data_IF_933825850616
#
_entry.id   IF_933825850616
#
_cell.length_a   1.000
_cell.length_b   1.000
_cell.length_c   1.000
_cell.angle_alpha   90.00
_cell.angle_beta   90.00
_cell.angle_gamma   90.00
#
_symmetry.space_group_name_H-M   'P 1'
#
loop_
_entity.id
_entity.type
_entity.pdbx_description
1 polymer ?
#
# COMPACT_ATOMS: atom_id res chain seq x y z
N UNK A 1 -12.24 -31.99 -11.29
CA UNK A 1 -11.39 -32.53 -11.80
C UNK A 1 -10.30 -31.41 -12.98
N UNK A 2 -8.99 -30.75 -13.19
CA UNK A 2 -8.36 -30.31 -14.04
C UNK A 2 -6.91 -30.59 -13.43
N UNK A 3 -6.03 -30.51 -14.39
CA UNK A 3 -4.32 -31.12 -13.93
C UNK A 3 -3.87 -30.07 -13.63
N UNK A 4 -3.25 -30.41 -12.20
CA UNK A 4 -2.91 -29.91 -11.02
C UNK A 4 -1.44 -29.24 -12.23
N UNK A 5 -0.68 -27.92 -11.69
CA UNK A 5 0.44 -27.90 -12.92
C UNK A 5 1.57 -27.78 -12.19
N UNK A 6 1.56 -28.11 -10.60
CA UNK A 6 2.70 -28.81 -10.26
C UNK A 6 3.14 -30.19 -9.89
N UNK A 7 1.97 -31.05 -10.04
CA UNK A 7 1.86 -32.52 -10.23
C UNK A 7 1.96 -33.26 -11.66
N UNK A 8 1.42 -32.61 -12.34
CA UNK A 8 0.51 -33.00 -13.76
C UNK A 8 -0.51 -33.98 -13.64
N UNK A 9 -1.50 -34.69 -12.43
CA UNK A 9 -2.22 -35.27 -12.62
C UNK A 9 -3.37 -34.39 -12.43
N UNK A 10 -4.42 -35.67 -13.21
CA UNK A 10 -6.23 -34.65 -12.97
C UNK A 10 -6.67 -35.19 -11.35
N UNK A 11 -6.91 -33.91 -11.06
CA UNK A 11 -7.38 -33.93 -9.55
C UNK A 11 -8.30 -33.23 -9.39
N UNK A 12 -8.97 -32.92 -8.29
CA UNK A 12 -9.96 -31.70 -7.88
C UNK A 12 -8.79 -30.72 -7.35
N UNK A 13 -8.44 -29.52 -8.25
CA UNK A 13 -7.64 -27.94 -8.32
C UNK A 13 -8.15 -27.12 -7.78
N UNK A 14 -7.87 -25.69 -7.10
CA UNK A 14 -7.84 -24.98 -6.79
C UNK A 14 -7.30 -23.66 -7.39
N UNK A 15 -7.96 -23.32 -7.95
CA UNK A 15 -7.31 -21.89 -8.91
C UNK A 15 -6.87 -20.61 -7.67
N UNK A 16 -5.08 -20.80 -7.85
CA UNK A 16 -4.91 -20.01 -6.48
C UNK A 16 -4.10 -18.55 -7.06
N UNK A 17 -3.94 -17.61 -6.82
CA UNK A 17 -2.85 -16.98 -7.23
C UNK A 17 -1.36 -16.83 -6.17
N UNK A 18 -0.37 -16.72 -6.81
CA UNK A 18 0.60 -16.52 -6.33
C UNK A 18 1.56 -15.48 -7.58
N UNK A 19 2.52 -14.48 -6.93
CA UNK A 19 3.06 -13.60 -7.19
C UNK A 19 2.29 -13.10 -9.11
N UNK A 20 1.11 -12.45 -8.39
CA UNK A 20 0.24 -11.87 -9.81
C UNK A 20 0.13 -13.25 -11.29
N UNK A 21 0.43 -14.45 -10.53
CA UNK A 21 -0.01 -15.31 -11.84
C UNK A 21 -0.93 -16.48 -11.02
N UNK A 22 -2.10 -17.06 -12.15
CA UNK A 22 -3.02 -17.99 -11.28
C UNK A 22 -2.71 -19.22 -11.78
N UNK A 23 -2.52 -19.76 -10.95
CA UNK A 23 -2.16 -21.29 -11.08
C UNK A 23 -3.33 -22.67 -10.61
N UNK A 24 -3.44 -23.85 -11.01
CA UNK A 24 -5.07 -24.78 -10.70
C UNK A 24 -3.87 -26.01 -9.90
N UNK A 25 -3.84 -25.65 -8.94
CA UNK A 25 -2.91 -26.48 -7.44
C UNK A 25 -4.04 -27.56 -6.89
N UNK A 26 -3.65 -28.44 -6.86
CA UNK A 26 -4.19 -29.52 -5.76
C UNK A 26 -4.14 -29.36 -3.98
N UNK A 27 -4.91 -29.53 -3.37
CA UNK A 27 -4.06 -29.62 -2.16
C UNK A 27 -3.67 -30.30 -1.59
N UNK A 28 -3.06 -31.30 -2.04
CA UNK A 28 -1.59 -31.90 -1.54
C UNK A 28 -0.50 -31.09 -2.05
N UNK A 29 -0.29 -30.48 -2.78
CA UNK A 29 0.74 -29.99 -3.67
C UNK A 29 0.69 -28.49 -2.93
N UNK A 30 -0.03 -27.77 -2.40
CA UNK A 30 -0.74 -26.31 -2.19
C UNK A 30 -0.15 -26.67 -0.27
N UNK A 31 -0.43 -27.48 0.32
CA UNK A 31 -0.12 -27.87 1.47
C UNK A 31 1.31 -27.80 1.80
N UNK A 32 2.22 -28.83 0.98
CA UNK A 32 3.74 -28.54 0.89
C UNK A 32 4.04 -27.48 0.68
N UNK A 33 3.49 -26.35 -0.47
CA UNK A 33 3.97 -24.93 -0.54
C UNK A 33 3.69 -23.97 0.56
N UNK A 34 2.68 -24.34 1.18
CA UNK A 34 2.34 -23.43 2.27
C UNK A 34 3.28 -23.67 3.50
N UNK A 35 3.42 -24.67 3.87
CA UNK A 35 4.77 -24.83 4.70
C UNK A 35 5.66 -24.40 4.51
N UNK A 36 6.59 -24.72 2.98
CA UNK A 36 7.42 -23.73 2.70
C UNK A 36 7.20 -22.39 2.58
N UNK A 37 6.28 -21.06 2.58
CA UNK A 37 5.98 -20.20 2.64
C UNK A 37 5.93 -19.35 4.10
N UNK A 38 5.48 -20.17 5.01
CA UNK A 38 5.25 -19.94 6.26
C UNK A 38 6.42 -19.74 7.32
N UNK A 39 7.24 -20.02 6.91
CA UNK A 39 8.91 -20.10 7.25
C UNK A 39 9.87 -18.63 6.98
N UNK A 40 8.91 -18.17 5.56
CA UNK A 40 10.23 -17.11 4.66
C UNK A 40 9.14 -15.39 5.02
N UNK A 41 8.13 -15.20 5.53
CA UNK A 41 7.80 -13.80 5.86
C UNK A 41 9.02 -13.44 6.72
N UNK A 42 9.27 -12.36 6.15
CA UNK A 42 9.55 -11.30 6.54
C UNK A 42 9.59 -10.29 8.21
N UNK A 43 9.68 -11.10 9.10
CA UNK A 43 9.08 -9.73 10.43
C UNK A 43 10.02 -8.87 10.19
N UNK A 44 8.96 -7.50 9.57
CA UNK A 44 9.60 -5.85 9.90
C UNK A 44 8.68 -5.82 8.47
N UNK A 45 7.82 -4.76 9.17
CA UNK A 45 7.26 -3.53 8.41
C UNK A 45 7.51 -2.75 9.74
N UNK A 46 8.16 -2.40 9.81
CA UNK A 46 8.50 -1.27 10.84
C UNK A 46 7.21 0.06 10.23
N UNK A 47 6.54 0.03 10.61
CA UNK A 47 5.36 1.14 10.42
C UNK A 47 6.16 1.84 11.09
N UNK A 48 6.20 2.94 10.67
CA UNK A 48 7.50 4.47 10.80
C UNK A 48 5.54 4.81 11.21
N UNK A 49 5.20 4.78 12.87
CA UNK A 49 4.01 5.72 12.93
C UNK A 49 4.73 7.12 13.08
N UNK A 50 4.21 7.54 12.17
CA UNK A 50 4.60 9.37 11.85
C UNK A 50 3.62 9.89 12.94
N UNK A 51 3.77 11.27 14.04
CA UNK A 51 3.12 11.30 14.90
C UNK A 51 2.20 12.10 14.08
N UNK A 52 0.99 12.05 14.84
CA UNK A 52 -0.10 13.03 13.94
C UNK A 52 -0.08 14.28 13.90
N UNK A 53 -0.51 14.54 12.39
CA UNK A 53 -0.18 16.11 11.88
C UNK A 53 -1.09 16.81 12.74
N UNK A 54 0.23 17.91 13.52
CA UNK A 54 -0.55 18.89 14.64
C UNK A 54 -1.73 19.86 13.77
N UNK A 55 -2.85 19.52 14.19
CA UNK A 55 -4.29 20.04 13.81
C UNK A 55 -3.78 21.56 13.39
N UNK A 56 -3.81 22.36 12.34
CA UNK A 56 -3.90 23.63 11.97
C UNK A 56 -4.24 23.99 13.34
N UNK A 57 -3.99 24.82 14.54
CA UNK A 57 -4.69 25.99 14.80
C UNK A 57 -5.47 26.37 14.24
N UNK A 58 -7.15 26.29 14.19
CA UNK A 58 -8.12 27.70 13.49
C UNK A 58 -7.30 28.53 13.57
N UNK A 59 -6.37 29.16 11.75
CA UNK A 59 -5.72 30.52 11.34
C UNK A 59 -6.69 30.87 11.50
N UNK A 60 -7.64 32.00 12.80
CA UNK A 60 -8.61 32.95 12.78
C UNK A 60 -8.79 33.68 10.93
N UNK A 61 -9.48 33.00 10.30
CA UNK A 61 -9.70 33.47 9.05
C UNK A 61 -9.61 35.11 8.88
N UNK A 62 -8.44 35.77 8.34
CA UNK A 62 -8.39 36.78 7.59
C UNK A 62 -9.05 36.58 6.53
N UNK A 63 -10.12 37.92 6.01
CA UNK A 63 -10.75 37.61 5.16
C UNK A 63 -10.34 37.48 3.68
N UNK A 64 -10.47 36.73 2.95
CA UNK A 64 -9.94 36.64 1.82
C UNK A 64 -10.03 38.20 0.72
N UNK A 65 -8.69 38.62 0.48
CA UNK A 65 -8.70 39.99 -0.28
C UNK A 65 -9.73 40.84 -1.39
N UNK A 66 -9.73 41.69 -1.42
CA UNK A 66 -11.05 41.74 -1.90
C UNK A 66 -10.44 41.67 -3.59
N UNK A 67 -11.24 41.17 -4.99
CA UNK A 67 -10.76 41.51 -5.82
C UNK A 67 -10.81 42.65 -6.61
N UNK A 68 -8.98 42.51 -6.98
CA UNK A 68 -8.48 44.02 -7.24
C UNK A 68 -7.10 44.14 -6.33
N UNK A 69 -7.27 43.56 -5.62
CA UNK A 69 -6.09 43.91 -4.57
C UNK A 69 -5.05 43.41 -5.21
N UNK A 70 -3.26 43.57 -5.10
CA UNK A 70 -2.18 43.26 -5.44
C UNK A 70 -1.97 42.13 -4.36
N UNK A 71 -1.43 40.86 -4.80
CA UNK A 71 -1.30 40.00 -3.94
C UNK A 71 -0.36 40.36 -2.67
N UNK A 72 -0.61 39.92 -1.05
CA UNK A 72 0.02 40.62 -0.55
C UNK A 72 1.59 39.34 -0.57
N UNK A 73 2.67 39.76 -1.23
CA UNK A 73 4.26 38.58 -0.74
C UNK A 73 4.86 39.07 0.59
N UNK A 74 4.72 37.97 1.03
CA UNK A 74 5.56 38.28 2.06
C UNK A 74 7.64 37.80 1.64
N UNK A 75 7.91 38.99 1.46
CA UNK A 75 9.40 38.75 1.34
C UNK A 75 10.24 39.68 0.75
N UNK A 76 9.70 40.93 0.70
CA UNK A 76 10.25 41.79 0.14
C UNK A 76 11.43 42.16 1.50
N UNK A 77 12.77 42.20 0.61
CA UNK A 77 14.01 42.72 1.60
C UNK A 77 14.07 44.09 1.72
N UNK A 78 14.01 45.07 2.88
CA UNK A 78 13.90 45.99 2.97
C UNK A 78 14.88 47.33 2.05
N UNK A 79 14.55 48.04 1.57
CA UNK A 79 14.84 48.83 0.66
C UNK A 79 15.76 49.63 1.38
N UNK A 80 17.14 49.65 0.95
CA UNK A 80 17.89 50.56 1.36
C UNK A 80 18.36 51.04 0.22
#
# INVERSE_FOLDING_TARGET
>A
MIICDLCGEAKDCLAKEIDGREYDICSACWNVLAQKLQGKGRKIRETVFLPLPRTPKERKEEPPPLPGEPPKIWGAPDAR
#
